data_IF_262930341227
#
_entry.id   IF_262930341227
#
_cell.length_a   1.000
_cell.length_b   1.000
_cell.length_c   1.000
_cell.angle_alpha   90.00
_cell.angle_beta   90.00
_cell.angle_gamma   90.00
#
_symmetry.space_group_name_H-M   'P 1'
#
loop_
_entity.id
_entity.type
_entity.pdbx_description
1 polymer ?
#
# COMPACT_ATOMS: atom_id res chain seq x y z
N UNK A 1 17.72 -36.30 -50.59
CA UNK A 1 17.19 -34.32 -50.46
C UNK A 1 16.85 -33.80 -49.77
N UNK A 2 17.02 -32.98 -49.25
CA UNK A 2 17.43 -31.89 -48.37
C UNK A 2 17.39 -32.05 -46.91
N UNK A 3 18.00 -31.06 -46.27
CA UNK A 3 18.02 -30.79 -44.46
C UNK A 3 16.39 -29.57 -43.98
N UNK A 4 15.85 -29.85 -43.20
CA UNK A 4 15.72 -28.69 -42.34
C UNK A 4 16.30 -29.41 -40.73
N UNK A 5 17.12 -29.14 -40.20
CA UNK A 5 17.48 -29.09 -38.42
C UNK A 5 17.02 -27.75 -38.22
N UNK A 6 15.64 -28.08 -37.33
CA UNK A 6 14.97 -26.84 -37.02
C UNK A 6 15.61 -26.50 -35.72
N UNK A 7 16.04 -25.33 -35.98
CA UNK A 7 17.14 -24.92 -34.71
C UNK A 7 16.01 -24.60 -33.74
N UNK A 8 15.69 -25.40 -32.22
CA UNK A 8 15.53 -24.88 -31.14
C UNK A 8 16.42 -23.41 -30.54
N UNK A 9 14.82 -22.52 -30.96
CA UNK A 9 15.22 -21.61 -30.48
C UNK A 9 15.02 -21.19 -28.66
N UNK A 10 15.88 -21.02 -28.02
CA UNK A 10 15.83 -21.09 -26.47
C UNK A 10 14.63 -19.90 -26.07
N UNK A 11 13.48 -20.28 -25.27
CA UNK A 11 12.42 -19.73 -25.21
C UNK A 11 13.36 -18.57 -24.57
N UNK A 12 13.00 -17.35 -25.44
CA UNK A 12 13.85 -16.33 -24.21
C UNK A 12 12.67 -15.96 -22.94
N UNK A 13 13.12 -15.99 -21.87
CA UNK A 13 13.18 -15.58 -20.41
C UNK A 13 12.68 -14.34 -20.85
N UNK A 14 11.69 -14.19 -21.46
CA UNK A 14 10.44 -12.57 -21.38
C UNK A 14 10.35 -12.62 -19.78
N UNK A 15 11.47 -11.82 -19.21
CA UNK A 15 11.86 -11.19 -17.84
C UNK A 15 10.63 -9.55 -18.34
N UNK A 16 9.06 -10.46 -17.85
CA UNK A 16 8.20 -9.09 -18.19
C UNK A 16 8.36 -7.84 -17.60
N UNK A 17 9.13 -6.92 -17.75
CA UNK A 17 9.19 -5.80 -17.21
C UNK A 17 7.71 -4.78 -16.89
N UNK A 18 7.10 -5.46 -16.23
CA UNK A 18 6.13 -4.52 -16.20
C UNK A 18 5.79 -3.25 -16.41
N UNK A 19 5.10 -2.32 -17.21
CA UNK A 19 5.38 -1.27 -17.64
C UNK A 19 4.56 0.25 -16.77
N UNK A 20 5.30 1.25 -16.43
CA UNK A 20 5.08 1.72 -15.15
C UNK A 20 3.04 1.97 -14.85
N UNK A 21 2.77 1.89 -16.02
CA UNK A 21 1.30 1.57 -15.70
C UNK A 21 0.47 0.23 -15.44
N UNK A 22 1.49 -0.77 -15.50
CA UNK A 22 0.98 -1.82 -14.81
C UNK A 22 1.74 -2.08 -13.36
N UNK A 23 2.35 -1.67 -13.11
CA UNK A 23 2.73 -1.23 -11.60
C UNK A 23 1.77 -0.25 -10.75
N UNK A 24 1.39 0.72 -12.06
CA UNK A 24 0.53 1.44 -10.94
C UNK A 24 -0.82 0.89 -10.62
N UNK A 25 -1.17 0.19 -11.69
CA UNK A 25 -2.37 -0.17 -11.83
C UNK A 25 -2.80 -1.70 -10.72
N UNK A 26 -1.68 -1.98 -10.50
CA UNK A 26 -1.27 -3.14 -9.51
C UNK A 26 -1.60 -2.68 -8.24
N UNK A 27 -0.84 -1.60 -7.94
CA UNK A 27 -0.93 -0.67 -6.71
C UNK A 27 -2.06 -0.51 -6.36
N UNK A 28 -2.91 -0.04 -7.20
CA UNK A 28 -4.40 0.83 -7.18
C UNK A 28 -5.40 -0.48 -6.73
N UNK A 29 -5.21 -1.51 -7.66
CA UNK A 29 -5.50 -3.10 -7.23
C UNK A 29 -5.62 -3.37 -5.67
N UNK A 30 -4.09 -3.28 -5.37
CA UNK A 30 -3.79 -3.52 -3.94
C UNK A 30 -4.20 -2.74 -2.89
N UNK A 31 -3.79 -1.80 -3.11
CA UNK A 31 -4.49 -0.57 -2.38
C UNK A 31 -5.83 -0.20 -2.04
N UNK A 32 -6.79 -0.65 -3.07
CA UNK A 32 -8.15 -0.22 -2.53
C UNK A 32 -8.74 -1.88 -2.42
N UNK A 33 -7.98 -3.19 -2.22
CA UNK A 33 -8.71 -4.39 -2.30
C UNK A 33 -10.23 -4.50 -3.29
N UNK A 34 -10.05 -3.87 -4.35
CA UNK A 34 -11.11 -3.94 -5.54
C UNK A 34 -11.19 -5.06 -6.49
N UNK A 35 -11.68 -6.34 -6.25
CA UNK A 35 -11.96 -6.94 -6.90
C UNK A 35 -13.04 -6.68 -8.15
N UNK A 36 -13.16 -6.47 -9.48
CA UNK A 36 -13.63 -5.85 -10.52
C UNK A 36 -15.09 -5.94 -10.33
N UNK A 37 -15.78 -6.77 -9.83
CA UNK A 37 -16.95 -7.42 -10.25
C UNK A 37 -18.08 -7.42 -8.75
N UNK A 38 -17.79 -7.11 -7.38
CA UNK A 38 -18.13 -6.91 -6.20
C UNK A 38 -18.10 -5.33 -5.59
N UNK A 39 -18.20 -4.87 -6.34
CA UNK A 39 -18.24 -3.21 -5.54
C UNK A 39 -18.87 -2.50 -5.29
N UNK A 40 -19.77 -2.78 -4.82
CA UNK A 40 -21.07 -2.82 -3.89
C UNK A 40 -20.59 -1.91 -2.80
N UNK A 41 -19.85 -2.93 -2.17
CA UNK A 41 -19.20 -2.38 -0.52
C UNK A 41 -17.40 -2.07 -0.54
N UNK A 42 -17.04 -1.27 -1.32
CA UNK A 42 -15.54 -1.32 -1.42
C UNK A 42 -15.50 0.09 -0.21
N UNK A 43 -14.91 -0.06 0.97
CA UNK A 43 -14.98 0.72 1.77
C UNK A 43 -13.95 1.85 1.48
N UNK A 44 -14.67 3.16 1.40
CA UNK A 44 -13.90 4.36 0.92
C UNK A 44 -12.45 4.28 2.25
N UNK A 45 -11.86 4.43 1.59
CA UNK A 45 -10.32 4.89 2.29
C UNK A 45 -10.69 5.98 3.79
N UNK A 46 -10.21 5.94 4.69
CA UNK A 46 -10.61 6.63 5.66
C UNK A 46 -9.85 8.10 5.76
N UNK A 47 -9.31 8.60 4.57
CA UNK A 47 -8.62 9.92 4.04
C UNK A 47 -8.52 9.61 2.67
N UNK A 48 -8.52 10.79 2.11
CA UNK A 48 -8.41 11.19 0.65
C UNK A 48 -7.40 10.47 0.06
N UNK A 49 -7.73 10.19 -1.57
CA UNK A 49 -7.08 8.99 -2.48
C UNK A 49 -5.22 9.73 -2.51
N UNK A 50 -5.27 11.02 -2.67
CA UNK A 50 -4.21 11.79 -2.73
C UNK A 50 -3.31 11.98 -1.20
N UNK A 51 -3.55 11.56 -0.23
CA UNK A 51 -2.76 10.69 0.79
C UNK A 51 -2.42 9.56 0.88
N UNK A 52 -3.16 8.58 0.67
CA UNK A 52 -3.35 7.20 0.75
C UNK A 52 -1.88 6.61 -0.62
N UNK A 53 -1.60 7.65 -1.70
CA UNK A 53 -0.84 6.94 -2.64
C UNK A 53 0.26 7.70 -2.82
N UNK A 54 0.61 8.61 -1.67
CA UNK A 54 1.48 9.53 -1.86
C UNK A 54 2.54 8.99 -0.77
N UNK A 55 3.50 9.07 -2.02
CA UNK A 55 5.07 7.60 -1.81
C UNK A 55 5.66 7.89 -0.36
N UNK A 56 6.14 7.21 -0.06
CA UNK A 56 7.17 7.28 1.79
C UNK A 56 8.17 8.22 0.81
N UNK A 57 8.69 9.43 1.76
CA UNK A 57 10.22 9.68 1.70
C UNK A 57 11.42 8.85 1.54
N UNK A 58 12.52 9.10 0.32
CA UNK A 58 13.34 8.33 0.69
C UNK A 58 13.96 8.26 2.25
N UNK A 59 14.69 7.07 2.31
CA UNK A 59 15.26 6.22 3.38
C UNK A 59 14.06 6.25 5.00
N UNK A 60 12.93 6.70 4.43
CA UNK A 60 11.60 6.69 5.33
C UNK A 60 11.86 4.92 6.27
N UNK A 61 11.98 5.26 7.82
CA UNK A 61 12.15 3.76 8.36
C UNK A 61 10.24 3.55 8.50
N UNK A 62 9.80 2.89 8.71
CA UNK A 62 7.95 2.31 8.95
C UNK A 62 8.26 2.23 10.49
N UNK A 63 7.37 3.16 11.15
CA UNK A 63 7.61 2.95 12.60
C UNK A 63 6.66 1.86 12.58
N UNK A 64 6.31 0.94 14.22
CA UNK A 64 5.49 -0.24 14.88
C UNK A 64 4.76 0.41 15.67
N UNK A 65 3.77 0.69 15.17
CA UNK A 65 2.25 1.38 15.74
C UNK A 65 1.94 -0.33 17.17
N UNK A 66 1.33 0.47 18.32
CA UNK A 66 -0.10 0.14 18.88
C UNK A 66 -0.86 -0.22 18.07
N UNK A 67 -1.83 -1.30 18.10
CA UNK A 67 -2.86 -1.33 17.30
C UNK A 67 -4.47 -0.91 18.13
N UNK A 68 -4.89 -0.26 17.48
CA UNK A 68 -6.05 0.40 18.24
C UNK A 68 -7.70 0.12 17.20
N UNK A 69 -8.33 -0.70 18.11
CA UNK A 69 -9.85 -1.45 17.21
C UNK A 69 -11.36 -0.46 17.67
N UNK A 70 -10.77 0.76 18.76
CA UNK A 70 -12.00 1.52 18.85
C UNK A 70 -13.13 0.84 19.83
N UNK A 71 -12.75 -0.50 19.65
CA UNK A 71 -13.89 -1.24 21.52
C UNK A 71 -12.97 -1.72 22.32
N UNK A 72 -11.77 -1.07 22.49
CA UNK A 72 -10.90 -1.45 23.79
C UNK A 72 -10.06 -0.42 24.06
N UNK A 73 -9.68 0.20 24.98
CA UNK A 73 -8.09 1.21 25.44
C UNK A 73 -9.11 2.63 25.04
N UNK A 74 -8.08 3.33 25.75
CA UNK A 74 -8.54 5.27 25.63
C UNK A 74 -8.07 5.87 24.55
N UNK A 75 -9.08 6.43 23.44
CA UNK A 75 -8.53 6.85 22.14
C UNK A 75 -7.38 7.22 22.17
N UNK A 76 -7.78 8.36 23.47
CA UNK A 76 -6.69 10.13 23.80
C UNK A 76 -5.23 9.48 23.88
N UNK A 77 -4.85 7.34 24.88
CA UNK A 77 -3.56 7.35 25.57
C UNK A 77 -3.32 6.85 23.79
N UNK A 78 -4.02 6.28 23.20
CA UNK A 78 -3.77 5.92 21.53
C UNK A 78 -3.26 6.84 20.83
N UNK A 79 -3.77 8.07 20.91
CA UNK A 79 -3.89 9.26 20.10
C UNK A 79 -1.99 9.63 20.59
N UNK A 80 -1.91 9.77 21.88
CA UNK A 80 -0.31 10.13 22.55
C UNK A 80 0.45 8.84 21.96
N UNK A 81 0.41 7.80 22.46
CA UNK A 81 1.15 6.89 22.05
C UNK A 81 1.73 6.88 20.95
N UNK A 82 0.68 7.23 19.81
CA UNK A 82 0.73 7.15 18.36
C UNK A 82 2.28 8.48 18.01
N UNK A 83 1.58 9.65 18.42
CA UNK A 83 2.58 10.97 18.87
C UNK A 83 3.98 10.62 18.75
N UNK A 84 3.88 9.89 19.80
CA UNK A 84 5.05 9.59 20.95
C UNK A 84 5.69 8.87 20.06
N UNK A 85 5.91 7.85 18.84
CA UNK A 85 6.04 7.03 18.29
C UNK A 85 7.00 7.63 16.88
N UNK A 86 6.24 8.93 16.37
CA UNK A 86 6.23 9.36 15.23
C UNK A 86 7.38 10.70 15.07
N UNK A 87 7.85 10.97 16.51
CA UNK A 87 8.40 12.39 16.85
C UNK A 87 9.56 12.23 15.76
N UNK A 88 9.81 11.63 14.81
CA UNK A 88 11.24 11.89 13.44
C UNK A 88 10.62 12.27 13.05
N UNK A 89 9.13 12.12 12.47
CA UNK A 89 8.52 12.72 10.56
C UNK A 89 6.97 13.51 11.20
N UNK A 90 7.37 14.56 12.43
CA UNK A 90 6.17 15.03 12.18
C UNK A 90 5.74 16.28 11.35
N UNK A 91 6.61 16.65 10.97
CA UNK A 91 6.98 17.57 9.64
C UNK A 91 6.18 17.52 8.60
N UNK A 92 5.52 16.26 8.25
CA UNK A 92 4.43 16.11 6.84
C UNK A 92 3.30 15.59 7.58
N UNK A 93 2.14 15.79 7.15
CA UNK A 93 0.50 16.23 7.61
C UNK A 93 -0.08 14.91 6.99
N UNK A 94 0.01 14.69 5.73
CA UNK A 94 -0.33 13.63 4.97
C UNK A 94 0.20 12.26 5.57
N UNK A 95 1.53 12.24 5.67
CA UNK A 95 2.48 11.36 5.85
C UNK A 95 1.87 11.15 7.26
N UNK A 96 1.93 11.40 8.29
CA UNK A 96 1.38 11.19 9.56
C UNK A 96 -0.60 11.03 9.59
N UNK A 97 -1.09 11.04 9.06
CA UNK A 97 -2.53 10.65 8.84
C UNK A 97 -2.48 9.17 7.70
N UNK A 98 -1.44 9.22 6.87
CA UNK A 98 -1.06 7.97 5.97
C UNK A 98 -0.96 6.58 7.30
N UNK A 99 0.34 7.20 7.77
CA UNK A 99 0.09 6.31 8.93
C UNK A 99 -0.68 6.25 9.95
N UNK A 100 -1.58 6.50 10.53
CA UNK A 100 -2.32 6.98 12.11
C UNK A 100 -3.18 5.77 10.95
N UNK A 101 -3.83 5.64 10.14
CA UNK A 101 -4.81 4.67 9.40
C UNK A 101 -3.98 3.56 9.57
N UNK A 102 -2.90 3.20 9.58
CA UNK A 102 -2.21 1.70 9.68
C UNK A 102 -2.31 1.31 11.59
N UNK A 103 -2.42 2.58 12.13
CA UNK A 103 -2.72 1.80 13.41
C UNK A 103 -3.93 1.59 13.92
N UNK A 104 -5.46 1.51 13.18
CA UNK A 104 -6.47 1.05 13.48
C UNK A 104 -6.18 -0.57 12.75
N UNK A 105 -7.41 -1.11 13.77
CA UNK A 105 -7.60 -2.75 13.23
C UNK A 105 -8.96 -2.68 12.64
N UNK A 106 -9.90 -2.24 12.74
CA UNK A 106 -10.79 -2.21 12.52
C UNK A 106 -11.42 -1.41 11.14
N UNK A 107 -11.04 -1.61 10.04
CA UNK A 107 -11.45 -1.63 8.53
C UNK A 107 -12.57 -1.89 8.63
N UNK A 108 -14.38 -1.28 8.81
CA UNK A 108 -15.15 -1.80 8.50
C UNK A 108 -15.47 -1.45 7.24
#
# INVERSE_FOLDING_TARGET
MASVVEAIKPPELARNFLAQEDVIALMEKHAFGICSEDSKYVPEPPYPMEICLKPYPQGYETPTFVLFDGRKGNPKEHICGFLDTLVRNFKDRDLRLHEFSKSLTNRS
#
